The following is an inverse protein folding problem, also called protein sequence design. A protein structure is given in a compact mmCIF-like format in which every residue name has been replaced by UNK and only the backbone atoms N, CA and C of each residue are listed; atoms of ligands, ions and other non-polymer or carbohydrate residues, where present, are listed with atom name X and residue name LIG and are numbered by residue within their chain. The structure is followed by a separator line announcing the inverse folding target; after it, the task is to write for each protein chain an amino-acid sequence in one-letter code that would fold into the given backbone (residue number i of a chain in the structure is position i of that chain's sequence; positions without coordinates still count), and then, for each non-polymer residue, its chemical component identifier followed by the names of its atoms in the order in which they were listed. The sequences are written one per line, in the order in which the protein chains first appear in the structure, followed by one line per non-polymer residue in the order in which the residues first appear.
data_IF_210246442731
#
_entry.id   IF_210246442731
#
_cell.length_a   1.000
_cell.length_b   1.000
_cell.length_c   1.000
_cell.angle_alpha   90.00
_cell.angle_beta   90.00
_cell.angle_gamma   90.00
#
_symmetry.space_group_name_H-M   'P 1'
#
loop_
_entity.id
_entity.type
_entity.pdbx_description
1 polymer ?
#
# COMPACT_ATOMS: atom_id res chain seq x y z
N UNK A 1 53.96 25.81 0.45
CA UNK A 1 52.56 25.34 1.26
C UNK A 1 52.66 24.16 1.02
N UNK A 2 52.77 22.74 1.42
CA UNK A 2 52.88 21.35 1.20
C UNK A 2 51.54 20.74 0.81
N UNK A 3 51.84 20.08 0.17
CA UNK A 3 49.72 19.45 -0.20
C UNK A 3 49.30 18.84 0.44
N UNK A 4 49.58 18.67 1.76
CA UNK A 4 48.79 18.21 2.71
C UNK A 4 48.52 19.49 3.09
N UNK A 5 48.46 20.34 4.06
CA UNK A 5 48.51 21.49 4.08
C UNK A 5 46.91 22.01 3.41
N UNK A 6 47.32 22.43 1.73
CA UNK A 6 46.17 22.45 0.86
C UNK A 6 45.18 21.86 0.84
N UNK A 7 45.32 20.40 1.02
CA UNK A 7 44.05 19.29 1.19
C UNK A 7 43.55 19.88 2.71
N UNK A 8 44.39 19.63 3.47
CA UNK A 8 43.50 20.04 5.09
C UNK A 8 42.56 21.70 5.03
N UNK A 9 42.89 22.44 4.35
CA UNK A 9 41.94 23.97 4.14
C UNK A 9 40.96 23.94 3.07
N UNK A 10 41.35 22.80 2.08
CA UNK A 10 39.75 22.39 0.90
C UNK A 10 38.74 21.77 2.17
N UNK A 11 39.60 20.73 3.04
CA UNK A 11 38.25 19.74 3.55
C UNK A 11 37.75 21.06 4.77
N UNK A 12 38.50 21.99 5.19
CA UNK A 12 37.85 22.79 6.06
C UNK A 12 36.61 23.85 5.30
N UNK A 13 37.26 24.26 4.68
CA UNK A 13 35.98 25.11 3.68
C UNK A 13 34.95 24.21 3.03
N UNK A 14 34.91 23.10 2.50
CA UNK A 14 33.94 22.20 1.94
C UNK A 14 32.79 21.78 3.37
N UNK A 15 33.80 21.66 4.70
CA UNK A 15 32.80 21.56 6.12
C UNK A 15 32.10 22.71 5.95
N UNK A 16 33.00 23.88 6.77
CA UNK A 16 32.22 25.26 6.35
C UNK A 16 30.78 25.50 5.60
N UNK A 17 31.56 25.62 3.92
CA UNK A 17 30.49 25.41 3.28
C UNK A 17 28.93 24.56 3.48
N UNK A 18 29.27 23.09 3.84
CA UNK A 18 27.77 22.37 4.39
C UNK A 18 27.10 22.91 5.63
N UNK A 19 27.84 23.35 6.80
CA UNK A 19 27.82 24.00 7.87
C UNK A 19 26.83 25.32 7.38
N UNK A 20 27.23 26.03 6.73
CA UNK A 20 26.49 27.04 6.22
C UNK A 20 25.39 26.81 5.60
N UNK A 21 25.20 25.90 4.64
CA UNK A 21 24.16 25.31 3.76
C UNK A 21 22.78 24.95 5.26
N UNK A 22 23.39 24.34 5.87
CA UNK A 22 22.60 24.10 7.03
C UNK A 22 21.37 25.01 7.93
N UNK A 23 22.02 26.52 7.54
CA UNK A 23 21.12 27.50 8.31
C UNK A 23 20.50 27.95 7.49
N UNK A 24 19.43 27.64 6.12
CA UNK A 24 18.97 27.50 5.09
C UNK A 24 17.93 26.57 6.26
N UNK A 25 17.01 26.99 7.34
CA UNK A 25 16.04 26.61 7.35
C UNK A 25 14.77 26.48 6.35
N UNK A 26 14.71 25.45 5.86
CA UNK A 26 13.78 24.94 4.83
C UNK A 26 12.84 24.97 6.17
N UNK A 27 11.37 25.89 6.01
CA UNK A 27 10.47 26.23 6.22
C UNK A 27 9.57 24.80 6.13
N UNK A 28 9.88 22.93 6.21
CA UNK A 28 9.58 22.17 6.52
C UNK A 28 8.81 22.44 8.47
N UNK A 29 7.33 22.40 8.07
CA UNK A 29 6.33 23.03 9.24
C UNK A 29 6.60 21.24 9.39
N UNK A 30 7.95 21.18 10.68
CA UNK A 30 7.69 19.79 11.54
C UNK A 30 6.46 19.57 11.93
N UNK A 31 5.15 19.13 11.33
CA UNK A 31 4.09 18.54 12.30
C UNK A 31 4.56 18.25 13.05
N UNK A 32 4.05 18.34 14.52
CA UNK A 32 4.07 17.41 15.67
C UNK A 32 3.22 16.18 15.34
N UNK A 33 3.80 14.99 14.59
CA UNK A 33 3.06 13.77 14.24
C UNK A 33 3.14 13.01 16.07
N UNK A 34 1.39 12.67 16.33
CA UNK A 34 1.86 11.90 17.59
C UNK A 34 2.24 10.64 17.00
N UNK A 35 3.32 10.24 18.11
CA UNK A 35 3.61 8.98 18.25
C UNK A 35 2.53 8.01 18.69
N UNK A 36 1.59 7.16 17.52
CA UNK A 36 0.99 6.07 18.04
C UNK A 36 1.92 4.98 18.62
N UNK A 37 1.51 4.21 19.47
CA UNK A 37 2.12 3.19 20.09
C UNK A 37 1.94 1.80 18.84
N UNK A 38 2.86 1.13 18.24
CA UNK A 38 2.18 0.70 16.72
C UNK A 38 1.32 -0.44 16.85
N UNK A 39 1.08 -0.94 18.15
CA UNK A 39 0.43 -2.14 18.67
C UNK A 39 -0.67 -1.60 19.20
N UNK A 40 -0.82 -0.62 19.53
CA UNK A 40 -2.80 -0.10 19.47
C UNK A 40 -3.09 0.46 18.06
N UNK A 41 -2.24 1.13 16.97
CA UNK A 41 -2.59 1.55 15.82
C UNK A 41 -3.05 -0.01 14.96
N UNK A 42 -2.27 -0.82 15.14
CA UNK A 42 -2.60 -2.12 14.14
C UNK A 42 -3.84 -2.93 14.81
N UNK A 43 -4.01 -2.60 16.15
CA UNK A 43 -5.08 -3.09 16.94
C UNK A 43 -6.65 -2.59 16.85
N UNK A 44 -6.33 -0.99 16.13
CA UNK A 44 -7.24 -0.68 15.86
C UNK A 44 -7.68 -0.69 14.50
N UNK A 45 -6.61 -1.02 13.43
CA UNK A 45 -6.53 -1.04 12.11
C UNK A 45 -7.74 -2.60 12.29
N UNK A 46 -7.12 -3.38 12.47
CA UNK A 46 -7.89 -4.49 12.75
C UNK A 46 -9.11 -4.61 13.38
N UNK A 47 -9.60 -3.97 14.21
CA UNK A 47 -10.64 -4.13 14.86
C UNK A 47 -12.16 -3.27 14.07
N UNK A 48 -11.43 -2.59 13.09
CA UNK A 48 -12.38 -1.36 12.52
C UNK A 48 -12.82 -2.65 10.94
N UNK A 49 -11.25 -3.23 10.24
CA UNK A 49 -11.59 -3.92 9.58
C UNK A 49 -12.48 -5.62 9.85
N UNK A 50 -12.33 -6.04 11.04
CA UNK A 50 -13.35 -7.26 11.60
C UNK A 50 -14.81 -6.48 11.69
N UNK A 51 -15.31 -5.06 11.80
CA UNK A 51 -16.38 -4.53 12.09
C UNK A 51 -16.54 -3.92 10.81
N UNK A 52 -16.17 -3.87 9.69
CA UNK A 52 -16.58 -3.75 8.53
C UNK A 52 -17.21 -4.82 7.30
N UNK A 53 -18.83 -4.58 6.77
CA UNK A 53 -18.72 -5.62 5.43
C UNK A 53 -17.58 -5.41 3.96
N UNK A 54 -17.94 -6.46 2.83
CA UNK A 54 -17.39 -6.20 2.00
C UNK A 54 -17.10 -5.34 1.44
N UNK A 55 -18.31 -4.42 1.39
CA UNK A 55 -18.29 -2.56 0.80
C UNK A 55 -17.64 -1.67 1.20
N UNK A 56 -17.67 -2.08 2.92
CA UNK A 56 -17.05 -0.60 3.35
C UNK A 56 -15.39 -1.24 3.32
N UNK A 57 -15.12 -2.68 3.54
CA UNK A 57 -13.93 -2.90 3.24
C UNK A 57 -12.98 -2.67 1.96
N UNK A 58 -13.98 -2.24 0.76
CA UNK A 58 -13.65 -2.28 -0.67
C UNK A 58 -12.95 -0.77 -0.56
N UNK A 59 -14.07 0.03 0.03
CA UNK A 59 -13.85 1.49 0.49
C UNK A 59 -12.99 1.88 1.28
N UNK A 60 -12.29 1.19 1.97
CA UNK A 60 -11.30 1.33 2.59
C UNK A 60 -10.21 0.88 2.11
N UNK A 61 -9.63 0.35 1.03
CA UNK A 61 -8.36 -0.49 0.40
C UNK A 61 -8.49 0.78 -0.45
N UNK A 62 -9.58 0.82 -0.93
CA UNK A 62 -9.64 2.67 -2.09
C UNK A 62 -8.85 3.25 -1.69
N UNK A 63 -9.25 3.44 -0.08
CA UNK A 63 -8.89 4.99 0.51
C UNK A 63 -7.30 4.93 0.81
N UNK A 64 -6.92 3.72 0.96
CA UNK A 64 -5.57 3.32 1.87
C UNK A 64 -4.52 3.33 0.46
N UNK A 65 -5.29 2.87 -0.68
CA UNK A 65 -4.39 3.18 -2.02
C UNK A 65 -4.36 4.36 -2.49
N UNK A 66 -5.48 5.44 -2.08
CA UNK A 66 -5.43 7.28 -2.61
C UNK A 66 -4.29 7.90 -1.39
N UNK A 67 -4.51 7.19 -0.36
CA UNK A 67 -3.44 7.76 0.73
C UNK A 67 -1.69 7.61 0.05
N UNK A 68 -1.96 6.22 -0.34
CA UNK A 68 -0.16 5.83 -0.34
C UNK A 68 0.15 6.71 -2.02
N UNK A 69 -0.93 7.45 -2.93
CA UNK A 69 -0.58 8.06 -3.96
C UNK A 69 -1.15 7.38 -4.99
N UNK A 70 -1.43 6.57 -5.25
CA UNK A 70 -2.41 5.65 -6.32
C UNK A 70 -3.50 6.75 -6.50
N UNK A 71 -3.25 7.00 -8.41
CA UNK A 71 -5.09 6.93 -8.58
C UNK A 71 -6.02 5.73 -8.55
N UNK A 72 -6.85 5.28 -7.66
CA UNK A 72 -7.63 4.22 -7.91
C UNK A 72 -9.30 4.46 -7.83
N UNK A 73 -9.77 3.93 -8.99
CA UNK A 73 -11.19 3.91 -8.85
C UNK A 73 -12.10 2.68 -8.88
N UNK A 74 -13.27 2.50 -8.30
CA UNK A 74 -14.00 1.48 -7.84
C UNK A 74 -14.51 0.93 -9.56
N UNK A 75 -14.82 -0.60 -9.83
CA UNK A 75 -15.19 -0.89 -10.45
C UNK A 75 -16.98 -1.20 -10.52
N UNK A 76 -17.88 -0.98 -11.60
CA UNK A 76 -19.32 -1.03 -11.38
C UNK A 76 -19.37 -2.68 -10.59
N UNK A 77 -20.62 -2.69 -9.71
CA UNK A 77 -21.16 -3.69 -9.42
C UNK A 77 -21.35 -4.97 -10.21
N UNK A 78 -21.65 -4.56 -11.23
CA UNK A 78 -21.99 -5.46 -12.34
C UNK A 78 -21.54 -5.65 -13.72
N UNK A 79 -21.05 -6.96 -14.28
CA UNK A 79 -20.22 -7.53 -14.84
C UNK A 79 -18.74 -6.67 -14.87
N UNK A 80 -18.25 -6.79 -13.39
CA UNK A 80 -16.61 -6.04 -13.37
C UNK A 80 -15.99 -7.11 -14.05
N UNK A 81 -16.35 -8.30 -13.91
CA UNK A 81 -15.28 -9.56 -14.77
C UNK A 81 -14.47 -10.30 -13.34
N UNK A 82 -14.72 -9.98 -12.19
CA UNK A 82 -14.16 -10.12 -11.00
C UNK A 82 -13.17 -8.76 -10.62
N UNK A 83 -12.94 -8.01 -10.34
CA UNK A 83 -12.46 -6.88 -10.17
C UNK A 83 -13.40 -6.06 -9.43
N UNK A 84 -12.72 -5.37 -8.08
CA UNK A 84 -13.08 -4.04 -7.10
C UNK A 84 -12.63 -2.95 -7.54
N UNK A 85 -10.99 -2.43 -7.74
CA UNK A 85 -10.68 -1.66 -8.19
C UNK A 85 -9.87 -1.30 -9.80
N UNK A 86 -9.34 -0.64 -10.15
CA UNK A 86 -8.56 -0.40 -11.26
C UNK A 86 -7.40 0.63 -11.07
N UNK A 87 -6.42 0.36 -10.35
CA UNK A 87 -5.40 1.53 -10.36
C UNK A 87 -4.59 1.78 -11.46
N UNK A 88 -3.89 3.23 -11.44
CA UNK A 88 -3.60 4.15 -12.89
C UNK A 88 -2.31 3.41 -12.43
N UNK A 89 -1.28 2.80 -12.63
CA UNK A 89 0.35 3.10 -12.73
C UNK A 89 1.04 3.61 -13.51
N UNK A 90 2.19 3.82 -13.83
CA UNK A 90 3.24 4.67 -14.41
C UNK A 90 3.04 3.73 -15.79
N UNK A 91 3.21 2.13 -15.42
CA UNK A 91 3.29 1.10 -16.70
C UNK A 91 2.10 0.74 -17.28
N UNK A 92 0.62 1.31 -17.15
CA UNK A 92 -0.25 1.06 -17.60
C UNK A 92 -1.28 1.12 -16.17
N UNK A 93 -2.45 -0.05 -16.37
CA UNK A 93 -3.79 -0.34 -15.45
C UNK A 93 -3.01 -1.90 -14.39
N UNK A 94 -3.65 -1.63 -12.96
CA UNK A 94 -3.47 -2.86 -11.97
C UNK A 94 -4.68 -3.16 -11.83
N UNK A 95 -5.10 -4.43 -11.78
CA UNK A 95 -6.56 -4.52 -11.31
C UNK A 95 -6.55 -5.26 -10.06
N UNK A 96 -7.61 -4.70 -9.25
CA UNK A 96 -7.26 -5.64 -7.89
C UNK A 96 -9.10 -6.04 -7.47
N UNK A 97 -8.35 -7.47 -7.03
CA UNK A 97 -9.76 -8.07 -6.38
C UNK A 97 -9.75 -7.95 -5.13
N UNK A 98 -10.52 -7.86 -3.75
CA UNK A 98 -10.81 -7.65 -2.61
C UNK A 98 -12.10 -8.49 -2.09
N UNK A 99 -11.75 -9.42 -1.14
CA UNK A 99 -12.35 -10.32 -0.50
C UNK A 99 -12.43 -10.04 1.16
N UNK A 100 -13.26 -9.31 1.89
CA UNK A 100 -13.48 -9.62 3.23
C UNK A 100 -13.62 -11.29 3.76
N UNK A 101 -13.06 -12.15 3.57
CA UNK A 101 -13.20 -13.25 4.50
C UNK A 101 -12.81 -13.78 5.55
N UNK A 102 -13.71 -14.65 6.52
CA UNK A 102 -13.73 -14.42 7.47
C UNK A 102 -11.99 -15.74 7.80
N UNK A 103 -11.51 -15.79 8.78
CA UNK A 103 -9.96 -16.68 9.10
C UNK A 103 -10.58 -17.64 8.29
N UNK A 104 -11.51 -18.64 8.59
CA UNK A 104 -11.27 -19.98 8.25
C UNK A 104 -11.75 -20.52 6.54
N UNK A 105 -11.96 -19.41 6.06
CA UNK A 105 -12.42 -18.77 4.48
C UNK A 105 -11.40 -18.58 3.18
N UNK A 106 -10.59 -19.45 3.38
CA UNK A 106 -9.23 -19.41 2.39
C UNK A 106 -9.32 -19.28 0.96
N UNK A 107 -9.11 -18.47 0.25
CA UNK A 107 -9.33 -17.58 -1.69
C UNK A 107 -8.22 -19.03 -2.19
N UNK A 108 -9.13 -19.29 -2.86
CA UNK A 108 -8.94 -20.66 -3.89
C UNK A 108 -8.40 -20.33 -5.32
N UNK A 109 -7.48 -21.60 -5.69
CA UNK A 109 -7.35 -20.79 -7.44
C UNK A 109 -8.69 -20.11 -8.47
N UNK A 110 -9.49 -20.65 -8.70
CA UNK A 110 -10.51 -20.61 -9.16
C UNK A 110 -10.77 -19.04 -9.38
N UNK A 111 -10.64 -18.71 -8.06
CA UNK A 111 -10.80 -17.06 -7.71
C UNK A 111 -9.43 -15.90 -8.25
N UNK A 112 -8.39 -16.30 -8.13
CA UNK A 112 -6.91 -15.92 -8.44
C UNK A 112 -7.09 -16.39 -10.46
N UNK A 113 -7.71 -16.89 -10.29
CA UNK A 113 -7.57 -17.32 -12.19
C UNK A 113 -8.31 -16.42 -12.52
N UNK A 114 -9.87 -16.23 -12.31
CA UNK A 114 -10.64 -15.00 -12.45
C UNK A 114 -10.07 -14.06 -12.79
N UNK A 115 -9.19 -13.55 -11.77
CA UNK A 115 -9.29 -12.18 -11.74
C UNK A 115 -7.99 -11.84 -13.07
N UNK A 116 -6.96 -13.35 -13.18
CA UNK A 116 -5.96 -13.24 -14.16
C UNK A 116 -6.74 -13.09 -15.40
N UNK A 117 -7.94 -13.85 -15.90
CA UNK A 117 -8.36 -13.97 -17.05
C UNK A 117 -8.93 -12.53 -17.09
N UNK A 118 -9.60 -11.83 -15.73
CA UNK A 118 -9.69 -10.58 -16.60
C UNK A 118 -8.69 -9.57 -16.74
N UNK A 119 -8.02 -9.59 -16.28
CA UNK A 119 -6.39 -8.70 -16.96
C UNK A 119 -5.62 -9.25 -18.03
N UNK A 120 -5.70 -10.75 -18.52
CA UNK A 120 -5.30 -10.61 -19.80
C UNK A 120 -6.42 -10.67 -21.11
N UNK A 121 -7.86 -10.83 -20.27
CA UNK A 121 -8.86 -9.98 -21.44
C UNK A 121 -8.67 -8.86 -21.72
N UNK A 122 -8.86 -8.05 -20.79
CA UNK A 122 -8.29 -6.40 -20.73
C UNK A 122 -7.19 -6.21 -21.48
N UNK A 123 -5.94 -7.08 -21.56
CA UNK A 123 -4.53 -6.75 -21.53
C UNK A 123 -3.55 -5.96 -20.81
N UNK A 124 -4.38 -6.05 -19.77
CA UNK A 124 -3.73 -5.59 -18.43
C UNK A 124 -2.52 -6.58 -17.90
N UNK A 125 -1.53 -6.65 -17.49
CA UNK A 125 -0.51 -7.62 -17.42
C UNK A 125 0.17 -7.56 -15.53
N UNK A 126 -1.06 -6.61 -14.74
CA UNK A 126 -0.38 -6.48 -12.99
C UNK A 126 -1.62 -6.72 -12.52
N UNK A 127 -1.41 -7.59 -11.91
CA UNK A 127 -2.86 -7.91 -10.54
C UNK A 127 -2.46 -7.92 -9.35
N UNK A 128 -3.24 -7.36 -8.28
CA UNK A 128 -3.39 -7.71 -6.62
C UNK A 128 -5.15 -8.04 -6.09
N UNK A 129 -4.58 -9.57 -5.33
CA UNK A 129 -5.52 -9.85 -4.60
C UNK A 129 -5.46 -9.38 -3.76
N UNK A 130 -6.30 -8.90 -2.77
CA UNK A 130 -6.45 -8.75 -1.25
C UNK A 130 -7.35 -9.31 -0.87
N UNK A 131 -7.10 -9.98 0.50
CA UNK A 131 -8.57 -10.81 1.20
C UNK A 131 -7.64 -10.24 2.78
N UNK A 132 -8.80 -10.42 3.42
CA UNK A 132 -8.22 -10.40 4.58
C UNK A 132 -8.00 -11.73 5.65
N UNK A 133 -8.72 -13.14 4.68
CA UNK A 133 -7.93 -14.70 5.21
C UNK A 133 -6.57 -14.62 4.35
N UNK A 134 -6.13 -15.86 4.59
CA UNK A 134 -5.56 -16.32 3.31
C UNK A 134 -5.83 -17.06 2.12
N UNK A 135 -4.91 -17.66 1.75
CA UNK A 135 -4.68 -18.42 0.08
C UNK A 135 -4.66 -19.92 0.63
N UNK A 136 -5.15 -21.03 -0.25
CA UNK A 136 -4.94 -22.08 -0.58
C UNK A 136 -3.65 -22.21 -1.14
N UNK A 137 -2.94 -23.61 -1.02
CA UNK A 137 -1.48 -23.57 -1.27
C UNK A 137 -1.71 -23.65 -3.34
N UNK A 138 -3.04 -24.47 -3.49
CA UNK A 138 -2.89 -24.39 -5.11
C UNK A 138 -3.28 -22.49 -5.51
N UNK A 139 -3.95 -21.70 -4.98
CA UNK A 139 -3.93 -20.18 -5.15
C UNK A 139 -2.51 -19.58 -5.10
N UNK A 140 -1.83 -20.21 -4.46
CA UNK A 140 -0.27 -19.30 -4.72
C UNK A 140 0.26 -20.48 -5.71
N UNK A 141 0.24 -21.24 -5.77
CA UNK A 141 1.15 -22.13 -6.98
C UNK A 141 0.28 -21.10 -8.44
N UNK A 142 -0.59 -21.25 -8.09
CA UNK A 142 -1.68 -20.30 -9.51
C UNK A 142 -0.90 -18.67 -9.73
N UNK A 143 -0.81 -18.23 -8.99
CA UNK A 143 -0.75 -17.07 -8.68
C UNK A 143 1.09 -17.06 -9.06
N UNK A 144 2.05 -17.99 -8.46
CA UNK A 144 3.00 -17.92 -9.03
C UNK A 144 3.93 -18.63 -10.35
N UNK A 145 2.93 -19.14 -10.91
CA UNK A 145 3.20 -19.95 -11.93
C UNK A 145 2.37 -18.71 -13.34
N UNK A 146 1.63 -18.17 -13.05
CA UNK A 146 1.16 -16.87 -14.35
C UNK A 146 1.82 -16.05 -14.80
N UNK A 147 1.82 -15.82 -15.92
CA UNK A 147 2.14 -14.51 -17.12
C UNK A 147 2.29 -13.04 -16.43
N UNK A 148 1.00 -12.94 -16.01
CA UNK A 148 0.71 -11.84 -15.21
C UNK A 148 1.22 -11.96 -13.60
N UNK A 149 1.76 -10.56 -13.34
CA UNK A 149 2.12 -10.38 -12.50
C UNK A 149 1.33 -9.82 -11.01
N UNK A 150 0.79 -10.71 -10.06
CA UNK A 150 0.13 -10.77 -9.70
C UNK A 150 0.44 -11.30 -7.84
N UNK A 151 0.60 -10.04 -7.14
CA UNK A 151 0.37 -10.28 -5.85
C UNK A 151 -0.57 -10.50 -5.10
N UNK A 152 -0.63 -11.57 -4.16
CA UNK A 152 -1.16 -12.06 -2.80
C UNK A 152 -1.19 -11.31 -2.36
N UNK A 153 -2.18 -10.55 -1.33
CA UNK A 153 -1.83 -9.75 0.21
C UNK A 153 -3.12 -9.96 0.57
N UNK A 154 -2.95 -10.52 1.91
CA UNK A 154 -4.02 -10.87 3.20
C UNK A 154 -3.58 -9.98 4.41
N UNK A 155 -4.25 -9.61 5.35
CA UNK A 155 -4.62 -8.71 6.57
C UNK A 155 -3.29 -8.49 7.30
N UNK A 156 -2.09 -9.08 7.24
CA UNK A 156 -1.17 -8.90 7.40
C UNK A 156 -0.21 -7.55 7.02
N UNK A 157 -0.14 -7.65 5.29
CA UNK A 157 0.27 -7.48 4.31
C UNK A 157 -1.36 -6.26 4.12
N UNK A 158 -2.06 -5.75 3.97
CA UNK A 158 -2.90 -4.82 3.92
C UNK A 158 -2.61 -3.90 5.61
N UNK A 159 -2.28 -4.66 6.79
CA UNK A 159 -1.32 -4.06 7.70
C UNK A 159 -1.00 -3.12 7.63
N UNK A 160 0.61 -3.52 6.75
CA UNK A 160 1.49 -3.33 6.24
C UNK A 160 1.62 -1.98 5.32
N UNK A 161 0.45 -1.90 4.32
CA UNK A 161 0.55 -0.80 3.78
C UNK A 161 -0.82 0.50 4.51
N UNK A 162 -0.71 -0.18 5.46
CA UNK A 162 -1.84 1.07 6.28
C UNK A 162 -0.62 1.81 7.12
N UNK A 163 0.13 1.04 7.59
CA UNK A 163 1.64 1.62 8.01
C UNK A 163 2.16 2.56 7.36
N UNK A 164 2.36 1.91 6.03
CA UNK A 164 3.17 3.02 4.89
C UNK A 164 1.98 4.67 5.01
N UNK A 165 1.24 4.53 5.38
CA UNK A 165 0.53 5.85 5.11
C UNK A 165 0.26 7.08 6.54
N UNK A 166 0.03 7.89 6.40
CA UNK A 166 -0.30 8.76 7.70
C UNK A 166 -1.25 8.34 8.68
N UNK A 167 -0.06 8.22 9.55
CA UNK A 167 -1.31 7.39 10.72
C UNK A 167 -2.48 8.26 11.11
N UNK A 168 -2.39 9.73 11.16
CA UNK A 168 -3.35 10.38 11.83
C UNK A 168 -4.62 10.63 10.31
N UNK A 169 -4.16 10.24 9.16
CA UNK A 169 -5.00 10.06 8.06
C UNK A 169 -6.29 8.88 8.28
N UNK A 170 -5.39 7.88 8.33
CA UNK A 170 -6.01 6.40 8.42
C UNK A 170 -6.74 6.54 9.61
N UNK A 171 -6.41 6.87 10.75
CA UNK A 171 -6.94 7.16 12.41
C UNK A 171 -8.32 7.83 11.78
N UNK A 172 -8.21 9.30 10.99
CA UNK A 172 -9.66 9.60 10.70
C UNK A 172 -10.25 9.14 10.16
N UNK A 173 -9.94 8.71 9.34
CA UNK A 173 -10.99 7.54 8.12
C UNK A 173 -11.57 6.43 9.24
N UNK A 174 -10.92 5.85 9.87
CA UNK A 174 -11.78 5.09 11.14
C UNK A 174 -12.19 5.70 12.04
N UNK A 175 -12.29 7.11 12.28
CA UNK A 175 -13.42 7.67 13.14
C UNK A 175 -12.74 7.37 14.64
N UNK A 176 -11.38 7.47 14.52
CA UNK A 176 -10.72 7.55 15.75
C UNK A 176 -10.11 8.87 16.64
N UNK A 177 -9.65 9.44 15.35
CA UNK A 177 -9.44 11.45 15.55
C UNK A 177 -10.45 11.81 14.65
N UNK A 178 -10.73 13.23 15.18
CA UNK A 178 -11.47 14.61 14.74
C UNK A 178 -10.72 15.04 13.82
#
# INVERSE_FOLDING_TARGET
MDNKQFFTICILSIILYYVGLGINKVNTKKKEQREYPINVYIDKVISSVNKMNGSEFEDFVEYIFKEMGFKAEQTPKTRDGGKDLILSTKDGKMYVEIKRYASSNLVTAPLVLKLIGSAVSDGVNKCLFLTTSGYTNDAIDTAEKSKVDIKLVDINGFVDMCKMCDADNVLRYLGYLK
#
